data_IF_449708688764
#
_entry.id   IF_449708688764
#
_cell.length_a   1.000
_cell.length_b   1.000
_cell.length_c   1.000
_cell.angle_alpha   90.00
_cell.angle_beta   90.00
_cell.angle_gamma   90.00
#
_symmetry.space_group_name_H-M   'P 1'
#
loop_
_entity.id
_entity.type
_entity.pdbx_description
1 polymer ?
#
# COMPACT_ATOMS: atom_id res chain seq x y z
N UNK A 1 8.41 42.25 17.17
CA UNK A 1 7.20 43.10 16.05
C UNK A 1 7.21 43.54 15.03
N UNK A 2 8.46 44.81 15.11
CA UNK A 2 8.08 45.60 14.13
C UNK A 2 8.64 44.68 12.57
N UNK A 3 10.20 44.20 12.98
CA UNK A 3 10.72 43.50 11.99
C UNK A 3 9.77 42.53 10.54
N UNK A 4 9.04 42.00 11.78
CA UNK A 4 8.24 41.11 10.40
C UNK A 4 7.13 42.32 9.46
N UNK A 5 6.91 43.13 9.60
CA UNK A 5 5.96 44.46 9.13
C UNK A 5 6.99 44.90 8.20
N UNK A 6 8.08 45.11 8.85
CA UNK A 6 9.07 45.83 7.77
C UNK A 6 9.51 44.76 6.94
N UNK A 7 9.71 43.36 7.20
CA UNK A 7 9.64 42.52 5.81
C UNK A 7 8.95 41.94 5.02
N UNK A 8 7.55 42.07 5.37
CA UNK A 8 6.45 42.28 4.94
C UNK A 8 6.53 43.06 3.62
N UNK A 9 6.63 44.06 4.23
CA UNK A 9 6.47 46.01 3.55
C UNK A 9 7.77 45.67 2.14
N UNK A 10 8.21 44.74 2.52
CA UNK A 10 9.44 45.46 1.86
C UNK A 10 9.39 44.30 0.27
N UNK A 11 9.03 43.35 0.38
CA UNK A 11 8.25 42.39 -0.17
C UNK A 11 7.26 42.94 -1.13
N UNK A 12 6.48 43.21 -0.70
CA UNK A 12 5.41 44.13 -1.30
C UNK A 12 5.67 45.25 -2.45
N UNK A 13 7.03 46.15 -2.00
CA UNK A 13 7.65 47.18 -2.90
C UNK A 13 8.54 45.90 -4.02
N UNK A 14 8.76 44.81 -3.78
CA UNK A 14 9.55 44.42 -5.19
C UNK A 14 8.99 43.05 -5.55
N UNK A 15 7.20 42.90 -6.21
CA UNK A 15 6.35 41.82 -6.24
C UNK A 15 6.90 40.94 -7.34
N UNK A 16 7.79 40.95 -8.34
CA UNK A 16 8.16 39.81 -9.27
C UNK A 16 9.03 39.46 -8.70
N UNK A 17 10.31 40.07 -7.93
CA UNK A 17 11.29 39.69 -7.48
C UNK A 17 11.11 38.24 -6.12
N UNK A 18 9.79 39.19 -5.78
CA UNK A 18 9.28 37.90 -4.32
C UNK A 18 8.64 36.70 -5.07
N UNK A 19 7.58 37.04 -5.97
CA UNK A 19 7.29 35.71 -6.39
C UNK A 19 8.20 35.16 -7.31
N UNK A 20 8.94 34.99 -8.07
CA UNK A 20 9.99 34.36 -8.09
C UNK A 20 10.41 33.68 -7.25
N UNK A 21 10.99 34.01 -5.83
CA UNK A 21 12.00 33.57 -4.91
C UNK A 21 10.68 32.29 -3.93
N UNK A 22 9.71 33.06 -4.06
CA UNK A 22 8.45 32.23 -3.24
C UNK A 22 8.57 30.52 -4.15
N UNK A 23 8.25 31.36 -5.98
CA UNK A 23 8.04 29.99 -6.67
C UNK A 23 9.20 28.85 -6.76
N UNK A 24 10.76 29.57 -6.49
CA UNK A 24 11.60 28.63 -6.96
C UNK A 24 11.97 28.00 -5.08
N UNK A 25 11.31 28.71 -4.15
CA UNK A 25 11.41 27.78 -2.87
C UNK A 25 10.24 26.91 -2.39
N UNK A 26 9.34 27.24 -3.08
CA UNK A 26 7.70 26.48 -3.18
C UNK A 26 7.96 24.66 -4.24
N UNK A 27 8.97 25.59 -5.18
CA UNK A 27 9.17 24.15 -6.25
C UNK A 27 10.78 23.29 -5.56
N UNK A 28 11.86 23.61 -4.86
CA UNK A 28 12.22 23.14 -4.30
C UNK A 28 12.15 22.01 -3.10
N UNK A 29 11.41 22.63 -2.34
CA UNK A 29 10.38 22.08 -1.25
C UNK A 29 9.69 20.84 -1.36
N UNK A 30 8.78 21.20 -2.41
CA UNK A 30 8.02 20.20 -3.16
C UNK A 30 8.62 19.32 -3.78
N UNK A 31 9.81 19.71 -4.47
CA UNK A 31 10.05 18.26 -4.85
C UNK A 31 11.07 17.15 -4.11
N UNK A 32 11.84 18.30 -3.11
CA UNK A 32 12.31 17.22 -1.99
C UNK A 32 11.28 16.56 -1.43
N UNK A 33 10.08 17.01 -0.75
CA UNK A 33 8.83 16.48 -0.01
C UNK A 33 8.35 15.21 -0.96
N UNK A 34 8.58 15.48 -2.08
CA UNK A 34 7.30 14.63 -3.20
C UNK A 34 8.76 13.33 -3.25
N UNK A 35 9.83 13.07 -3.26
CA UNK A 35 10.87 12.33 -3.62
C UNK A 35 11.04 11.53 -2.43
N UNK A 36 10.55 12.46 -1.07
CA UNK A 36 10.86 11.79 0.46
C UNK A 36 9.68 11.27 0.73
N UNK A 37 8.30 11.50 0.44
CA UNK A 37 7.04 10.93 0.32
C UNK A 37 6.74 9.68 -0.34
N UNK A 38 7.28 9.41 -1.72
CA UNK A 38 7.58 8.60 -2.02
C UNK A 38 8.14 7.56 -1.44
N UNK A 39 9.74 7.88 -0.93
CA UNK A 39 10.86 7.04 -0.67
C UNK A 39 10.22 6.50 0.71
N UNK A 40 9.64 6.78 1.28
CA UNK A 40 8.86 6.69 3.11
C UNK A 40 7.59 5.56 2.55
N UNK A 41 6.90 6.01 1.84
CA UNK A 41 5.42 5.23 1.59
C UNK A 41 6.14 4.02 0.90
N UNK A 42 7.25 3.82 -0.15
CA UNK A 42 7.33 2.17 -0.67
C UNK A 42 8.28 1.82 0.20
N UNK A 43 9.00 2.28 1.15
CA UNK A 43 10.47 1.68 1.44
C UNK A 43 10.37 1.83 2.92
N UNK A 44 10.21 3.18 3.69
CA UNK A 44 10.17 3.14 4.84
C UNK A 44 9.24 2.95 5.86
N UNK A 45 7.43 2.97 5.51
CA UNK A 45 6.49 2.46 5.78
C UNK A 45 6.30 1.42 5.77
N UNK A 46 6.73 0.42 6.75
CA UNK A 46 6.62 -0.77 6.67
C UNK A 46 5.11 -1.32 6.03
N UNK A 47 4.93 -2.33 5.73
CA UNK A 47 3.73 -2.82 5.72
C UNK A 47 2.69 -3.10 7.08
N UNK A 48 1.74 -2.70 6.77
CA UNK A 48 0.85 -2.40 7.71
C UNK A 48 0.28 -3.68 8.71
N UNK A 49 1.43 -4.81 8.59
CA UNK A 49 1.47 -5.88 9.28
C UNK A 49 2.07 -5.77 10.37
N UNK A 50 1.21 -7.15 11.04
CA UNK A 50 1.83 -6.85 12.47
C UNK A 50 3.01 -7.06 13.10
N UNK A 51 3.99 -8.37 11.80
CA UNK A 51 5.25 -8.60 11.74
C UNK A 51 5.65 -8.75 10.15
N UNK A 52 6.10 -7.31 9.51
CA UNK A 52 6.08 -7.76 7.94
C UNK A 52 7.43 -8.51 7.80
N UNK A 53 8.38 -8.34 8.66
CA UNK A 53 9.69 -9.06 8.33
C UNK A 53 9.01 -10.50 8.37
N UNK A 54 8.41 -11.06 8.50
CA UNK A 54 8.13 -12.47 8.76
C UNK A 54 7.29 -13.23 7.46
N UNK A 55 6.57 -12.50 6.75
CA UNK A 55 5.44 -12.57 5.79
C UNK A 55 6.47 -12.44 4.53
N UNK A 56 5.84 -13.86 3.95
CA UNK A 56 6.66 -14.00 2.21
C UNK A 56 5.50 -14.06 1.83
N UNK A 57 5.57 -13.94 0.74
CA UNK A 57 4.33 -14.22 -0.48
C UNK A 57 4.62 -14.90 -1.53
N UNK A 58 4.66 -16.77 -1.06
CA UNK A 58 4.96 -17.71 -2.13
C UNK A 58 4.22 -18.06 -3.71
N UNK A 59 5.33 -18.26 -4.31
CA UNK A 59 4.88 -18.53 -5.84
C UNK A 59 5.19 -19.56 -6.45
N UNK A 60 4.26 -20.22 -7.26
CA UNK A 60 5.13 -20.95 -8.42
C UNK A 60 6.15 -20.75 -9.37
N UNK A 61 7.19 -21.65 -9.76
CA UNK A 61 7.70 -21.69 -10.73
C UNK A 61 7.70 -22.67 -11.97
N UNK A 62 7.74 -22.53 -12.92
CA UNK A 62 7.76 -23.26 -14.32
C UNK A 62 9.30 -23.29 -15.01
N UNK A 63 10.01 -23.84 -14.27
CA UNK A 63 11.56 -23.37 -15.11
C UNK A 63 11.61 -24.37 -16.37
N UNK A 64 11.02 -24.84 -17.04
CA UNK A 64 11.26 -25.45 -18.18
C UNK A 64 10.46 -24.26 -18.94
N UNK A 65 9.61 -23.36 -18.30
CA UNK A 65 8.98 -22.26 -19.35
C UNK A 65 9.52 -21.13 -19.41
N UNK A 66 10.68 -21.28 -18.24
CA UNK A 66 10.93 -19.61 -17.97
C UNK A 66 9.90 -18.90 -17.13
N UNK A 67 8.92 -19.74 -16.46
CA UNK A 67 7.69 -18.67 -16.17
C UNK A 67 8.01 -19.06 -14.51
N UNK A 68 7.87 -17.32 -14.00
CA UNK A 68 7.66 -17.00 -12.48
C UNK A 68 6.85 -16.64 -11.89
N UNK A 69 6.42 -16.73 -10.72
CA UNK A 69 5.27 -16.10 -9.94
C UNK A 69 4.27 -16.65 -10.30
N UNK A 70 4.19 -18.02 -10.56
CA UNK A 70 2.76 -18.59 -10.80
C UNK A 70 1.99 -18.78 -9.65
N UNK A 71 0.32 -18.79 -10.25
CA UNK A 71 -0.36 -19.18 -8.55
C UNK A 71 -0.49 -20.71 -8.35
N UNK A 72 -0.75 -20.66 -7.02
CA UNK A 72 -1.39 -21.95 -7.08
C UNK A 72 -2.42 -22.58 -7.33
N UNK A 73 -2.63 -23.87 -7.72
CA UNK A 73 -4.25 -24.42 -7.76
C UNK A 73 -4.50 -24.41 -5.96
N UNK A 74 -6.12 -24.88 -6.15
CA UNK A 74 -6.41 -24.98 -4.95
C UNK A 74 -5.99 -25.98 -3.83
N UNK A 75 -6.13 -27.61 -4.57
CA UNK A 75 -5.60 -28.55 -3.68
C UNK A 75 -4.07 -28.23 -3.69
N UNK A 76 -3.09 -28.12 -4.69
CA UNK A 76 -2.11 -27.64 -4.10
C UNK A 76 -1.44 -27.01 -2.90
N UNK A 77 -2.55 -25.33 -3.13
CA UNK A 77 -2.46 -25.39 -1.64
C UNK A 77 -2.69 -25.58 -0.62
N UNK A 78 -3.55 -26.72 -0.54
CA UNK A 78 -3.82 -27.39 0.62
C UNK A 78 -2.79 -28.58 1.13
N UNK A 79 -2.33 -29.21 -0.17
CA UNK A 79 -1.10 -29.70 0.35
C UNK A 79 0.20 -29.20 0.69
N UNK A 80 0.64 -27.81 0.39
CA UNK A 80 1.89 -26.96 0.69
C UNK A 80 1.33 -26.41 2.84
N UNK A 81 0.21 -26.60 2.74
CA UNK A 81 -0.57 -25.80 3.96
C UNK A 81 -0.60 -27.03 5.08
N UNK A 82 -0.85 -28.54 4.29
CA UNK A 82 -1.18 -29.39 5.51
C UNK A 82 0.43 -30.01 5.38
N UNK A 83 1.37 -29.75 4.79
CA UNK A 83 2.97 -30.70 4.60
C UNK A 83 3.55 -30.00 5.30
N UNK A 84 3.96 -28.60 5.42
CA UNK A 84 4.64 -27.70 5.87
C UNK A 84 5.06 -27.76 7.56
N UNK A 85 6.21 -28.02 7.56
CA UNK A 85 6.57 -27.42 9.10
C UNK A 85 7.34 -26.11 9.27
N UNK A 86 7.66 -25.30 8.47
CA UNK A 86 8.40 -23.93 8.51
C UNK A 86 7.64 -22.49 8.46
N UNK A 87 6.26 -23.01 8.34
CA UNK A 87 5.54 -21.51 8.78
C UNK A 87 4.73 -21.39 9.48
N UNK A 88 4.00 -20.86 10.26
CA UNK A 88 3.50 -20.39 11.64
C UNK A 88 2.02 -20.77 10.94
N UNK A 89 1.38 -20.17 10.21
CA UNK A 89 0.24 -20.04 9.58
C UNK A 89 0.78 -19.83 8.03
N UNK A 90 -0.36 -20.65 6.72
CA UNK A 90 -0.61 -20.10 5.71
C UNK A 90 -2.27 -19.85 4.85
N UNK A 91 -2.13 -18.58 4.40
CA UNK A 91 -3.33 -18.17 3.87
C UNK A 91 -2.81 -18.28 2.55
N UNK A 92 -4.21 -18.02 1.72
CA UNK A 92 -4.31 -18.05 0.17
C UNK A 92 -5.08 -16.75 -0.20
N UNK A 93 -4.85 -15.73 -1.44
CA UNK A 93 -5.34 -14.74 -1.95
C UNK A 93 -5.78 -14.44 -3.32
N UNK A 94 -6.51 -14.57 -4.02
CA UNK A 94 -7.09 -14.39 -5.32
C UNK A 94 -7.50 -12.83 -5.58
N UNK A 95 -6.75 -12.09 -6.05
CA UNK A 95 -7.16 -11.11 -6.97
C UNK A 95 -8.00 -10.70 -7.91
N UNK A 96 -9.27 -10.28 -7.60
CA UNK A 96 -10.22 -10.29 -9.33
C UNK A 96 -10.84 -9.24 -9.24
N UNK A 97 -11.45 -8.20 -10.08
CA UNK A 97 -12.58 -7.65 -10.62
C UNK A 97 -13.91 -8.28 -10.63
N UNK A 98 -14.67 -7.12 -9.54
CA UNK A 98 -16.10 -7.46 -9.17
C UNK A 98 -16.76 -6.36 -9.48
N UNK A 99 -18.11 -6.87 -10.08
CA UNK A 99 -19.40 -5.59 -10.13
C UNK A 99 -19.77 -5.33 -9.05
N UNK A 100 -20.07 -4.57 -8.21
CA UNK A 100 -20.85 -4.28 -7.46
C UNK A 100 -21.86 -3.88 -7.83
N UNK A 101 -23.00 -3.92 -7.03
CA UNK A 101 -24.54 -3.90 -7.57
C UNK A 101 -25.27 -4.04 -6.43
N UNK A 102 -26.47 -2.97 -6.46
CA UNK A 102 -27.74 -2.67 -5.20
C UNK A 102 -27.11 -1.56 -4.34
N UNK A 103 -26.44 -0.34 -4.61
CA UNK A 103 -26.34 0.74 -4.08
C UNK A 103 -26.65 2.03 -5.04
N UNK A 104 -27.17 2.03 -6.17
CA UNK A 104 -26.97 2.77 -6.97
C UNK A 104 -26.67 1.93 -8.60
N UNK A 105 -25.76 2.91 -9.51
CA UNK A 105 -25.00 2.73 -10.58
C UNK A 105 -24.32 1.68 -10.08
N UNK A 106 -24.02 -0.21 -11.01
CA UNK A 106 -23.04 -0.78 -11.21
C UNK A 106 -21.78 -0.34 -11.05
N UNK A 107 -20.94 -0.51 -9.65
CA UNK A 107 -19.47 0.10 -10.25
C UNK A 107 -18.56 -1.40 -10.03
N UNK A 108 -17.52 -1.28 -10.75
CA UNK A 108 -16.36 -2.15 -10.57
C UNK A 108 -15.48 -1.98 -9.88
N UNK A 109 -15.10 -2.93 -9.03
CA UNK A 109 -14.34 -2.71 -7.55
C UNK A 109 -13.04 -4.14 -7.68
N UNK A 110 -12.21 -3.67 -7.43
CA UNK A 110 -11.24 -4.82 -6.99
C UNK A 110 -11.24 -5.27 -5.84
N UNK A 111 -11.25 -6.67 -5.73
CA UNK A 111 -11.44 -7.58 -4.59
C UNK A 111 -10.50 -8.58 -4.94
N UNK A 112 -10.75 -9.52 -3.26
CA UNK A 112 -9.86 -10.89 -3.06
C UNK A 112 -10.65 -11.78 -3.07
N UNK A 113 -10.84 -12.61 -3.24
CA UNK A 113 -10.89 -14.36 -2.42
C UNK A 113 -9.61 -14.40 -1.41
N UNK A 114 -10.16 -14.60 -0.59
CA UNK A 114 -9.32 -14.84 0.70
C UNK A 114 -9.39 -16.06 1.45
N UNK A 115 -8.32 -16.89 2.28
CA UNK A 115 -8.87 -17.78 3.05
C UNK A 115 -9.55 -16.77 4.70
N UNK A 116 -10.21 -18.17 5.17
CA UNK A 116 -10.58 -17.25 6.56
C UNK A 116 -9.61 -16.52 7.43
N UNK A 117 -9.06 -17.47 7.72
CA UNK A 117 -7.29 -16.96 8.38
C UNK A 117 -6.55 -15.65 7.77
N UNK A 118 -6.56 -15.60 6.60
CA UNK A 118 -5.99 -14.23 5.92
C UNK A 118 -5.73 -12.93 6.91
N UNK A 119 -6.98 -12.18 7.24
CA UNK A 119 -6.17 -11.25 8.04
C UNK A 119 -5.85 -11.57 9.68
N UNK A 120 -5.85 -12.70 9.99
CA UNK A 120 -5.37 -13.08 11.51
C UNK A 120 -4.09 -12.93 11.26
N UNK A 121 -3.69 -13.74 9.68
CA UNK A 121 -2.53 -14.20 9.43
C UNK A 121 -1.34 -12.78 9.17
N UNK A 122 -2.20 -11.56 8.95
CA UNK A 122 -1.57 -10.64 8.75
C UNK A 122 -1.52 -9.68 9.49
N UNK A 123 -2.59 -9.50 10.96
CA UNK A 123 -2.77 -9.12 11.89
C UNK A 123 -3.38 -7.63 11.56
N UNK A 124 -4.20 -7.75 10.15
CA UNK A 124 -5.10 -6.57 10.23
C UNK A 124 -6.44 -7.35 10.69
N UNK A 125 -7.11 -5.80 10.86
CA UNK A 125 -8.31 -5.88 11.63
C UNK A 125 -9.43 -4.80 10.65
N UNK A 126 -10.68 -5.44 10.75
CA UNK A 126 -11.98 -4.54 9.91
C UNK A 126 -12.11 -3.43 10.46
N UNK A 127 -11.95 -1.78 10.14
CA UNK A 127 -12.25 -0.60 10.29
C UNK A 127 -13.65 -0.80 10.94
N UNK A 128 -14.03 -1.45 10.37
CA UNK A 128 -16.01 -1.84 11.25
C UNK A 128 -16.28 -2.72 11.03
N UNK A 129 -17.13 -3.50 11.64
CA UNK A 129 -18.12 -4.69 11.57
C UNK A 129 -16.75 -5.61 12.01
N UNK A 130 -17.04 -7.04 11.61
CA UNK A 130 -16.31 -8.24 12.44
C UNK A 130 -15.75 -8.62 11.21
N UNK A 131 -14.60 -9.82 11.17
CA UNK A 131 -14.26 -10.32 10.62
C UNK A 131 -14.96 -11.80 10.20
N UNK A 132 -14.41 -12.91 9.47
CA UNK A 132 -14.93 -14.36 9.51
C UNK A 132 -15.08 -14.93 10.65
N UNK A 133 -16.33 -15.52 10.70
CA UNK A 133 -16.44 -16.06 11.64
C UNK A 133 -16.41 -17.32 11.44
N UNK A 134 -15.27 -17.89 12.01
CA UNK A 134 -15.04 -19.32 12.07
C UNK A 134 -16.33 -20.30 11.90
#
# INVERSE_FOLDING_TARGET
MNDLKFALRQLRKSPGFTLIAVLTLALGIGANTAVFSLIHDLFLRGLPFREPGNIVHVYGEAKERDLRQLPFSIPKFWHYRDGQNVFTAIAADWNNGYILTGSGQPVQVLGANVTANYFDLLGVHPIRGRDFLQ
#
